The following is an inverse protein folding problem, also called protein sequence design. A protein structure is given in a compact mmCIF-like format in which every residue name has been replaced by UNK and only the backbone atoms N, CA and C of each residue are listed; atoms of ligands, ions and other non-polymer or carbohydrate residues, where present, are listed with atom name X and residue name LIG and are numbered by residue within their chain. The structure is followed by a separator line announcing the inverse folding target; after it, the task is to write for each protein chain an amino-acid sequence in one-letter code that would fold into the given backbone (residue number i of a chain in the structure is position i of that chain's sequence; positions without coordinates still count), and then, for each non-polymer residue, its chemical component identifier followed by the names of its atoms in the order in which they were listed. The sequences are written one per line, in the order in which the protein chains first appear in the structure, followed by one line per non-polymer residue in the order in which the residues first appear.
data_IF_421995623606
#
_entry.id   IF_421995623606
#
_cell.length_a   1.000
_cell.length_b   1.000
_cell.length_c   1.000
_cell.angle_alpha   90.00
_cell.angle_beta   90.00
_cell.angle_gamma   90.00
#
_symmetry.space_group_name_H-M   'P 1'
#
loop_
_entity.id
_entity.type
_entity.pdbx_description
1 polymer ?
#
# COMPACT_ATOMS: atom_id res chain seq x y z
N UNK A 1 -29.95 36.84 7.12
CA UNK A 1 -29.14 35.99 7.75
C UNK A 1 -28.99 34.83 6.85
N UNK A 2 -27.81 34.14 6.35
CA UNK A 2 -27.62 32.63 5.66
C UNK A 2 -28.67 31.53 6.37
N UNK A 3 -29.51 31.24 5.71
CA UNK A 3 -30.40 29.67 6.13
C UNK A 3 -29.91 29.22 5.60
N UNK A 4 -28.42 28.20 7.01
CA UNK A 4 -27.91 27.17 6.75
C UNK A 4 -28.83 25.51 6.67
N UNK A 5 -29.03 25.10 5.50
CA UNK A 5 -30.08 24.13 5.01
C UNK A 5 -29.48 23.28 5.78
N UNK A 6 -29.76 21.64 6.15
CA UNK A 6 -29.72 20.65 6.71
C UNK A 6 -28.88 19.80 5.37
N UNK A 7 -29.03 20.37 4.54
CA UNK A 7 -28.00 19.39 3.46
C UNK A 7 -26.73 20.56 2.99
N UNK A 8 -26.80 21.45 3.18
CA UNK A 8 -25.28 22.11 3.63
C UNK A 8 -24.23 21.76 4.65
N UNK A 9 -25.04 21.22 5.54
CA UNK A 9 -24.62 20.90 6.82
C UNK A 9 -23.98 19.78 6.46
N UNK A 10 -24.98 18.79 5.86
CA UNK A 10 -24.56 17.50 5.62
C UNK A 10 -23.34 17.36 4.59
N UNK A 11 -23.34 18.30 3.76
CA UNK A 11 -22.30 18.61 2.21
C UNK A 11 -20.89 19.01 3.39
N UNK A 12 -21.03 19.96 3.94
CA UNK A 12 -19.33 20.08 4.67
C UNK A 12 -19.00 19.23 5.85
N UNK A 13 -20.19 18.14 6.52
CA UNK A 13 -19.92 17.12 6.89
C UNK A 13 -19.07 15.79 6.39
N UNK A 14 -19.71 15.45 4.79
CA UNK A 14 -19.01 14.45 3.98
C UNK A 14 -18.23 14.81 3.41
N UNK A 15 -17.94 16.52 3.20
CA UNK A 15 -16.51 16.61 2.24
C UNK A 15 -15.16 16.01 2.78
N UNK A 16 -14.75 16.18 4.11
CA UNK A 16 -13.55 15.82 4.82
C UNK A 16 -13.55 14.47 4.62
N UNK A 17 -14.54 13.74 4.56
CA UNK A 17 -14.37 12.08 4.73
C UNK A 17 -14.31 11.57 3.19
N UNK A 18 -14.49 12.70 2.56
CA UNK A 18 -14.74 12.36 0.77
C UNK A 18 -13.09 12.48 0.50
N UNK A 19 -12.33 13.59 1.08
CA UNK A 19 -10.93 14.09 1.04
C UNK A 19 -10.18 13.01 1.56
N UNK A 20 -10.41 12.75 2.93
CA UNK A 20 -9.75 11.65 3.81
C UNK A 20 -9.71 10.21 3.16
N UNK A 21 -10.72 10.06 2.57
CA UNK A 21 -10.88 8.10 1.79
C UNK A 21 -9.82 8.53 0.38
N UNK A 22 -10.34 9.79 -0.04
CA UNK A 22 -9.70 10.03 -1.49
C UNK A 22 -7.89 10.00 -1.15
N UNK A 23 -7.68 11.04 -0.42
CA UNK A 23 -6.25 10.99 0.35
C UNK A 23 -5.74 9.43 0.24
N UNK A 24 -6.40 8.87 0.68
CA UNK A 24 -6.20 7.91 2.03
C UNK A 24 -5.96 6.13 0.45
N UNK A 25 -6.67 6.77 -0.28
CA UNK A 25 -6.72 5.66 -1.65
C UNK A 25 -5.57 5.92 -2.46
N UNK A 26 -5.26 7.42 -2.88
CA UNK A 26 -4.19 8.34 -3.47
C UNK A 26 -2.81 8.16 -2.92
N UNK A 27 -2.78 7.95 -1.59
CA UNK A 27 -1.34 8.38 -0.69
C UNK A 27 -0.50 7.29 -1.30
N UNK A 28 0.90 7.02 -1.64
CA UNK A 28 1.74 5.64 -1.43
C UNK A 28 1.53 4.53 -0.47
N UNK A 29 1.52 3.75 -0.54
CA UNK A 29 1.71 2.72 0.24
C UNK A 29 3.01 2.23 0.85
N UNK A 30 3.17 2.64 2.25
CA UNK A 30 4.40 2.38 2.96
C UNK A 30 4.75 0.98 2.55
N UNK A 31 5.96 0.40 2.34
CA UNK A 31 6.83 -1.03 1.57
C UNK A 31 7.04 -1.10 3.30
N UNK A 32 7.03 -2.13 3.28
CA UNK A 32 8.53 -3.12 4.87
C UNK A 32 9.77 -2.52 3.84
N UNK A 33 10.57 -2.08 4.53
CA UNK A 33 11.80 -1.94 4.12
C UNK A 33 12.25 -2.76 4.08
N UNK A 34 13.58 -3.47 3.21
CA UNK A 34 14.45 -4.27 3.37
C UNK A 34 15.15 -4.40 4.26
N UNK A 35 15.65 -3.86 5.11
CA UNK A 35 16.15 -3.68 6.36
C UNK A 35 15.43 -4.57 7.46
N UNK A 36 13.81 -4.21 7.25
CA UNK A 36 12.99 -4.81 8.00
C UNK A 36 12.36 -5.98 7.90
N UNK A 37 12.69 -6.64 6.67
CA UNK A 37 11.92 -7.42 5.97
C UNK A 37 11.77 -8.95 6.75
N UNK A 38 13.12 -9.95 6.99
CA UNK A 38 13.59 -10.34 7.88
C UNK A 38 12.81 -10.60 9.51
N UNK A 39 12.86 -9.36 10.32
CA UNK A 39 12.40 -9.27 11.37
C UNK A 39 10.72 -9.07 11.06
N UNK A 40 10.26 -8.46 9.86
CA UNK A 40 9.07 -8.65 10.16
C UNK A 40 8.29 -9.85 9.79
N UNK A 41 8.66 -10.93 9.19
CA UNK A 41 8.78 -12.10 8.57
C UNK A 41 8.61 -13.20 9.84
N UNK A 42 9.89 -13.01 10.35
CA UNK A 42 9.97 -13.55 12.06
C UNK A 42 8.48 -13.47 12.64
N UNK A 43 8.51 -11.81 13.32
CA UNK A 43 7.45 -11.49 14.04
C UNK A 43 5.82 -12.05 13.60
N UNK A 44 5.81 -12.02 12.31
CA UNK A 44 4.05 -12.20 11.53
C UNK A 44 4.15 -13.70 11.68
N UNK A 45 5.12 -14.27 11.25
CA UNK A 45 5.07 -15.72 11.66
C UNK A 45 4.75 -16.69 13.07
N UNK A 46 6.04 -16.13 13.53
CA UNK A 46 6.06 -16.39 15.00
C UNK A 46 4.22 -16.00 16.25
N UNK A 47 3.96 -15.09 15.58
CA UNK A 47 2.92 -14.43 16.19
C UNK A 47 1.69 -15.84 15.39
N UNK A 48 1.67 -16.99 14.81
CA UNK A 48 0.76 -17.33 14.13
C UNK A 48 0.13 -16.76 13.16
N UNK A 49 0.38 -15.38 13.09
CA UNK A 49 -0.50 -14.83 12.12
C UNK A 49 -0.13 -15.14 10.43
N UNK A 50 -0.79 -14.91 9.47
CA UNK A 50 -0.56 -14.92 8.04
C UNK A 50 0.61 -13.94 7.45
N UNK A 51 1.47 -14.67 6.98
CA UNK A 51 2.23 -13.69 5.80
C UNK A 51 2.16 -14.41 4.71
N UNK A 52 1.64 -12.99 3.92
CA UNK A 52 1.64 -13.11 2.34
C UNK A 52 2.85 -12.71 1.45
N UNK A 53 3.20 -13.33 0.64
CA UNK A 53 4.14 -13.01 -0.08
C UNK A 53 3.99 -13.28 -1.49
N UNK A 54 3.89 -12.47 -2.78
CA UNK A 54 4.15 -13.10 -3.81
C UNK A 54 5.25 -13.49 -4.51
N UNK A 55 5.34 -13.97 -5.14
CA UNK A 55 6.55 -14.65 -6.42
C UNK A 55 5.73 -14.87 -7.68
N UNK A 56 6.78 -14.89 -8.92
CA UNK A 56 5.96 -15.16 -10.20
C UNK A 56 6.34 -16.11 -10.50
N UNK A 57 4.64 -16.18 -10.93
CA UNK A 57 4.76 -17.94 -11.38
C UNK A 57 5.37 -18.37 -12.68
N UNK A 58 5.40 -17.73 -13.58
CA UNK A 58 5.98 -18.38 -15.07
C UNK A 58 7.19 -19.57 -14.46
N UNK A 59 8.03 -19.61 -13.17
CA UNK A 59 8.82 -20.98 -13.27
C UNK A 59 8.24 -22.20 -13.33
N UNK A 60 6.82 -21.85 -12.51
CA UNK A 60 5.92 -22.91 -11.75
C UNK A 60 4.78 -23.46 -13.14
N UNK A 61 5.14 -22.72 -14.22
CA UNK A 61 4.18 -22.98 -14.99
C UNK A 61 4.84 -23.86 -15.91
N UNK A 62 6.13 -24.47 -15.90
CA UNK A 62 7.16 -25.63 -16.50
C UNK A 62 7.15 -26.45 -16.42
N UNK A 63 6.43 -26.60 -15.75
CA UNK A 63 6.13 -28.71 -15.36
C UNK A 63 5.18 -29.25 -16.43
N UNK A 64 5.52 -29.96 -17.38
CA UNK A 64 4.64 -30.36 -18.51
C UNK A 64 4.15 -31.78 -17.95
N UNK A 65 4.32 -32.08 -16.70
CA UNK A 65 4.19 -33.37 -16.08
C UNK A 65 3.13 -33.34 -14.66
N UNK A 66 2.85 -32.23 -14.16
CA UNK A 66 1.83 -31.65 -13.30
C UNK A 66 0.93 -30.99 -13.91
N UNK A 67 -0.11 -31.47 -14.51
CA UNK A 67 -1.46 -30.72 -15.42
C UNK A 67 -2.09 -30.83 -14.04
N UNK A 68 -2.23 -28.71 -13.51
CA UNK A 68 -3.28 -29.33 -12.57
C UNK A 68 -4.69 -28.55 -13.40
N UNK A 69 -5.16 -29.23 -12.96
CA UNK A 69 -7.20 -29.52 -13.41
C UNK A 69 -7.43 -27.44 -12.78
N UNK A 70 -6.65 -26.94 -12.27
CA UNK A 70 -7.23 -25.18 -12.24
C UNK A 70 -6.24 -23.92 -12.12
N UNK A 71 -5.90 -24.22 -13.41
CA UNK A 71 -4.90 -23.28 -13.51
C UNK A 71 -5.50 -22.04 -13.86
N UNK A 72 -5.19 -20.67 -13.38
CA UNK A 72 -5.54 -19.66 -13.41
C UNK A 72 -4.31 -18.98 -15.09
N UNK A 73 -5.22 -19.45 -16.37
CA UNK A 73 -4.60 -18.69 -17.75
C UNK A 73 -3.95 -17.80 -17.80
N UNK A 74 -4.85 -16.58 -16.60
CA UNK A 74 -4.26 -15.28 -16.66
C UNK A 74 -3.20 -15.02 -15.55
N UNK A 75 -3.01 -15.66 -14.26
CA UNK A 75 -1.87 -15.52 -13.33
C UNK A 75 -0.83 -15.08 -13.72
N UNK A 76 0.08 -13.85 -13.70
CA UNK A 76 1.34 -13.84 -13.27
C UNK A 76 2.13 -14.33 -12.07
N UNK A 77 1.40 -14.16 -11.36
CA UNK A 77 1.99 -14.27 -9.37
C UNK A 77 1.16 -14.91 -8.77
N UNK A 78 1.76 -15.76 -7.87
CA UNK A 78 1.88 -16.71 -6.97
C UNK A 78 1.57 -15.67 -5.47
N UNK A 79 0.48 -15.96 -5.06
CA UNK A 79 0.44 -15.17 -3.79
C UNK A 79 -0.12 -16.09 -2.71
N UNK A 80 1.13 -16.36 -1.65
CA UNK A 80 1.20 -17.78 -0.74
C UNK A 80 0.77 -16.95 0.25
N UNK A 81 -0.16 -17.65 0.94
CA UNK A 81 -0.32 -17.08 2.70
C UNK A 81 0.45 -18.35 3.41
N UNK A 82 1.71 -18.11 4.07
CA UNK A 82 2.30 -18.44 4.61
C UNK A 82 1.38 -18.29 6.62
N UNK A 83 1.30 -19.82 6.86
CA UNK A 83 1.02 -19.64 8.58
C UNK A 83 1.62 -21.03 9.15
N UNK A 84 2.09 -20.74 10.12
CA UNK A 84 2.39 -21.66 11.07
C UNK A 84 1.59 -22.36 11.86
N UNK A 85 0.96 -23.07 11.98
CA UNK A 85 -0.27 -23.78 13.21
C UNK A 85 0.44 -24.24 14.15
N UNK A 86 0.49 -24.33 15.02
CA UNK A 86 1.06 -25.06 16.49
C UNK A 86 -0.27 -26.15 16.82
N UNK A 87 -0.31 -27.43 16.82
CA UNK A 87 -1.05 -28.83 17.15
C UNK A 87 -0.20 -30.06 18.27
N UNK A 88 -0.56 -29.56 19.59
CA UNK A 88 0.34 -30.17 20.31
C UNK A 88 1.76 -30.19 20.32
N UNK A 89 2.65 -31.29 19.82
CA UNK A 89 4.33 -31.38 19.25
C UNK A 89 4.51 -30.95 18.21
N UNK A 90 2.67 -31.30 17.47
CA UNK A 90 3.48 -30.87 16.02
C UNK A 90 3.32 -29.28 14.91
N UNK A 91 3.76 -29.12 13.96
CA UNK A 91 3.85 -27.61 13.58
C UNK A 91 3.67 -27.99 12.17
N UNK A 92 2.57 -27.29 11.54
CA UNK A 92 1.78 -27.20 10.56
C UNK A 92 2.02 -25.83 9.27
N UNK A 93 2.34 -26.40 8.75
CA UNK A 93 2.93 -25.08 7.67
C UNK A 93 1.90 -24.75 6.47
N UNK A 94 0.82 -24.14 6.82
CA UNK A 94 -0.16 -23.75 5.48
C UNK A 94 -0.19 -22.69 5.00
N UNK A 95 -0.08 -22.95 3.42
CA UNK A 95 -0.11 -21.94 2.52
C UNK A 95 -1.02 -21.45 2.12
N UNK A 96 -2.51 -22.19 1.91
CA UNK A 96 -4.11 -21.29 1.86
C UNK A 96 -4.21 -20.80 2.94
N UNK A 97 -5.86 -19.70 2.53
CA UNK A 97 -6.14 -19.22 3.29
C UNK A 97 -7.64 -20.41 4.45
N UNK A 98 -8.08 -20.97 3.29
CA UNK A 98 -9.24 -21.59 3.75
C UNK A 98 -9.11 -23.00 4.16
N UNK A 99 -8.14 -23.23 3.84
CA UNK A 99 -7.66 -24.92 3.92
C UNK A 99 -6.61 -25.66 4.99
N UNK A 100 -7.18 -25.68 6.22
CA UNK A 100 -6.47 -26.47 7.42
C UNK A 100 -6.19 -28.06 7.22
N UNK A 101 -6.24 -28.79 5.85
CA UNK A 101 -5.80 -29.81 5.58
C UNK A 101 -4.70 -29.68 4.91
N UNK A 102 -4.62 -28.85 3.71
CA UNK A 102 -3.51 -28.76 3.00
C UNK A 102 -2.29 -28.42 3.85
N UNK A 103 -2.03 -28.40 4.84
CA UNK A 103 -0.49 -27.80 5.89
C UNK A 103 0.46 -29.36 5.58
N UNK A 104 1.53 -28.86 5.41
CA UNK A 104 2.98 -29.38 5.54
C UNK A 104 2.96 -29.91 6.73
N UNK A 105 3.37 -30.86 7.58
CA UNK A 105 3.66 -31.15 8.53
C UNK A 105 5.04 -31.08 9.07
N UNK A 106 6.19 -29.93 9.12
CA UNK A 106 7.28 -29.31 9.41
C UNK A 106 7.97 -30.85 10.56
N UNK A 107 7.78 -31.12 11.63
CA UNK A 107 7.64 -31.42 12.67
C UNK A 107 8.00 -33.05 11.85
N UNK A 108 7.01 -33.96 11.23
CA UNK A 108 6.54 -35.20 10.89
C UNK A 108 7.91 -35.06 9.73
N UNK A 109 7.87 -34.08 8.97
CA UNK A 109 9.22 -34.08 7.90
C UNK A 109 10.44 -33.76 8.51
N UNK A 110 10.79 -33.85 9.43
CA UNK A 110 12.16 -33.50 10.62
C UNK A 110 11.89 -34.90 10.80
N UNK A 111 11.04 -35.61 11.79
CA UNK A 111 11.00 -36.93 12.44
C UNK A 111 11.48 -37.95 11.18
N UNK A 112 10.96 -37.80 9.98
CA UNK A 112 10.84 -38.62 8.81
C UNK A 112 12.21 -38.95 8.06
N UNK A 113 12.81 -37.47 8.01
CA UNK A 113 14.31 -37.15 7.56
C UNK A 113 15.22 -38.05 8.34
N UNK A 114 15.04 -37.59 9.56
CA UNK A 114 16.12 -38.41 10.96
C UNK A 114 15.46 -39.92 10.84
N UNK A 115 14.72 -40.44 11.10
CA UNK A 115 14.54 -41.99 10.25
C UNK A 115 15.34 -42.25 9.33
N UNK A 116 14.96 -41.71 8.08
CA UNK A 116 15.67 -41.92 7.28
C UNK A 116 16.89 -42.17 6.80
N UNK A 117 17.62 -40.96 7.71
CA UNK A 117 19.45 -40.73 7.77
C UNK A 117 19.49 -41.84 9.06
N UNK A 118 18.69 -42.39 10.30
CA UNK A 118 19.34 -43.32 10.83
C UNK A 118 19.34 -44.71 10.38
N UNK A 119 18.56 -45.01 9.23
CA UNK A 119 18.72 -46.03 8.67
C UNK A 119 20.19 -46.48 7.31
N UNK A 120 20.69 -45.06 6.87
CA UNK A 120 21.34 -44.81 6.28
C UNK A 120 23.12 -44.81 6.95
N UNK A 121 23.01 -44.12 7.92
CA UNK A 121 23.84 -44.05 8.92
C UNK A 121 24.22 -45.08 10.07
N UNK A 122 24.51 -46.33 9.48
CA UNK A 122 24.68 -47.60 9.86
C UNK A 122 26.48 -48.00 9.99
N UNK A 123 27.13 -47.16 9.25
CA UNK A 123 28.61 -47.30 9.26
C UNK A 123 29.77 -46.49 10.18
N UNK A 124 30.41 -46.38 10.61
CA UNK A 124 31.29 -45.47 10.99
C UNK A 124 31.75 -44.69 10.62
N UNK A 125 31.43 -43.14 10.54
CA UNK A 125 32.39 -42.38 9.92
C UNK A 125 31.00 -41.06 9.28
N UNK A 126 29.68 -40.86 9.68
CA UNK A 126 28.34 -40.82 9.47
C UNK A 126 28.36 -38.61 9.28
N UNK A 127 28.48 -38.80 8.22
CA UNK A 127 27.96 -37.21 7.53
C UNK A 127 26.63 -37.26 7.15
N UNK A 128 26.01 -36.40 7.62
CA UNK A 128 24.51 -36.53 7.88
C UNK A 128 23.97 -36.12 5.87
N UNK A 129 23.11 -36.85 5.34
CA UNK A 129 22.67 -37.19 3.69
C UNK A 129 21.56 -35.71 3.48
N UNK A 130 21.56 -34.88 3.22
CA UNK A 130 20.56 -34.13 2.37
C UNK A 130 18.49 -35.11 2.07
N UNK A 131 17.86 -34.73 2.85
CA UNK A 131 16.83 -35.82 2.50
C UNK A 131 15.71 -34.92 1.96
N UNK A 132 15.29 -35.41 0.79
CA UNK A 132 14.36 -35.35 -0.21
C UNK A 132 12.53 -35.47 0.24
N UNK A 133 11.79 -34.69 0.65
CA UNK A 133 10.57 -34.99 0.52
C UNK A 133 9.93 -35.33 -0.37
N UNK A 134 8.86 -36.28 -0.89
CA UNK A 134 7.81 -36.48 -2.01
C UNK A 134 7.62 -35.23 -1.85
N UNK A 135 6.94 -35.27 -3.41
CA UNK A 135 6.49 -33.74 -4.01
C UNK A 135 4.89 -33.76 -3.03
N UNK A 136 5.06 -32.17 -2.85
CA UNK A 136 3.91 -31.31 -1.85
C UNK A 136 3.17 -30.73 -2.90
N UNK A 137 2.17 -31.05 -3.17
CA UNK A 137 0.61 -30.26 -3.77
C UNK A 137 -0.05 -29.39 -2.74
N UNK A 138 0.10 -28.26 -3.95
CA UNK A 138 -0.66 -27.07 -2.80
C UNK A 138 -1.63 -26.49 -4.34
N UNK A 139 -2.78 -26.95 -3.72
CA UNK A 139 -3.98 -26.09 -4.57
C UNK A 139 -5.04 -25.00 -3.72
N UNK A 140 -5.85 -24.61 -5.16
CA UNK A 140 -6.42 -23.33 -4.58
C UNK A 140 -5.71 -22.38 -3.95
N UNK A 141 -4.50 -22.01 -4.04
CA UNK A 141 -3.62 -20.92 -3.63
C UNK A 141 -4.09 -19.53 -4.54
N UNK A 142 -4.20 -18.25 -3.78
CA UNK A 142 -4.34 -17.07 -4.56
C UNK A 142 -3.65 -16.85 -5.93
N UNK A 143 -3.62 -16.94 -6.65
CA UNK A 143 -3.42 -16.35 -8.09
C UNK A 143 -3.53 -14.69 -8.22
N UNK A 144 -2.50 -14.42 -8.64
CA UNK A 144 -2.80 -13.00 -9.41
C UNK A 144 -1.94 -12.50 -10.52
N UNK A 145 -2.66 -11.24 -11.32
CA UNK A 145 -1.83 -10.70 -12.18
C UNK A 145 -1.60 -9.09 -11.97
N UNK A 146 -0.83 -8.65 -12.71
CA UNK A 146 -0.64 -7.51 -13.15
C UNK A 146 -1.91 -6.64 -14.06
N UNK A 147 -2.11 -7.58 -14.92
CA UNK A 147 -2.43 -7.04 -16.43
C UNK A 147 -4.61 -6.62 -15.91
N UNK A 148 -4.18 -5.30 -17.01
CA UNK A 148 -6.07 -5.26 -17.19
C UNK A 148 -7.06 -4.45 -16.28
N UNK A 149 -6.97 -4.52 -15.22
CA UNK A 149 -8.02 -4.11 -14.68
C UNK A 149 -7.82 -3.00 -13.29
N UNK A 150 -6.71 -2.89 -13.39
CA UNK A 150 -6.45 -2.68 -11.62
C UNK A 150 -4.82 -1.56 -11.82
N UNK A 151 -4.82 -0.47 -13.01
CA UNK A 151 -3.82 -0.40 -12.39
C UNK A 151 -3.64 0.95 -12.57
N UNK A 152 -3.41 1.22 -11.03
CA UNK A 152 -3.54 2.22 -9.81
C UNK A 152 -2.02 2.82 -9.40
N UNK A 153 -1.24 3.38 -9.87
CA UNK A 153 0.07 3.27 -9.75
C UNK A 153 0.94 3.89 -8.41
N UNK A 154 -0.38 3.98 -7.68
CA UNK A 154 0.48 3.83 -6.03
C UNK A 154 0.01 2.77 -5.05
N UNK A 155 -0.40 2.14 -5.67
CA UNK A 155 -0.23 0.62 -5.46
C UNK A 155 0.76 -0.14 -5.56
N UNK A 156 1.60 -0.83 -4.56
CA UNK A 156 2.60 -1.77 -5.04
C UNK A 156 2.03 -2.52 -6.00
N UNK A 157 2.89 -3.48 -6.71
CA UNK A 157 2.28 -4.61 -7.60
C UNK A 157 1.78 -5.93 -6.99
N UNK A 158 2.41 -6.02 -5.72
CA UNK A 158 1.96 -7.49 -4.84
C UNK A 158 0.49 -6.46 -4.05
N UNK A 159 0.21 -5.14 -3.96
CA UNK A 159 -1.38 -5.06 -3.25
C UNK A 159 -1.89 -5.26 -4.61
N UNK A 160 -1.72 -4.99 -5.71
CA UNK A 160 -2.44 -4.97 -6.97
C UNK A 160 -3.17 -6.24 -7.09
N UNK A 161 -2.19 -7.07 -7.44
CA UNK A 161 -1.98 -8.54 -7.40
C UNK A 161 -3.01 -9.20 -6.51
N UNK A 162 -2.94 -8.69 -5.07
CA UNK A 162 -3.88 -9.09 -4.13
C UNK A 162 -5.23 -8.51 -4.19
N UNK A 163 -5.36 -7.36 -4.82
CA UNK A 163 -6.67 -6.85 -5.00
C UNK A 163 -7.49 -7.69 -6.49
N UNK A 164 -6.67 -7.75 -7.24
CA UNK A 164 -7.40 -8.64 -8.55
C UNK A 164 -8.37 -9.67 -8.27
N UNK A 165 -7.27 -10.47 -7.05
CA UNK A 165 -7.43 -12.01 -6.73
C UNK A 165 -8.36 -11.72 -5.98
N UNK A 166 -8.71 -10.38 -4.58
CA UNK A 166 -10.22 -10.60 -4.00
C UNK A 166 -11.31 -10.48 -4.99
N UNK A 167 -10.98 -9.75 -6.02
CA UNK A 167 -11.94 -9.02 -6.90
C UNK A 167 -12.40 -10.20 -7.93
N UNK A 168 -11.59 -11.35 -8.76
CA UNK A 168 -11.57 -12.45 -9.62
C UNK A 168 -11.75 -13.70 -8.40
N UNK A 169 -11.60 -13.67 -7.30
CA UNK A 169 -11.34 -15.20 -7.14
C UNK A 169 -10.48 -16.03 -7.43
N UNK A 170 -9.39 -15.38 -8.00
CA UNK A 170 -8.94 -16.40 -8.86
C UNK A 170 -7.72 -17.03 -8.45
N UNK A 171 -7.47 -18.70 -8.79
CA UNK A 171 -6.93 -19.37 -7.61
C UNK A 171 -6.15 -20.59 -8.74
N UNK A 172 -4.86 -21.19 -8.32
CA UNK A 172 -3.86 -21.63 -9.15
C UNK A 172 -3.13 -22.56 -8.18
N UNK A 173 -2.57 -23.27 -8.84
CA UNK A 173 -1.67 -24.52 -7.71
C UNK A 173 -0.12 -24.72 -7.97
N UNK A 174 0.42 -25.27 -7.22
CA UNK A 174 2.16 -25.52 -7.17
C UNK A 174 2.14 -26.02 -6.84
N UNK A 175 3.53 -27.11 -7.04
CA UNK A 175 4.02 -27.83 -6.25
C UNK A 175 5.83 -28.22 -5.70
N UNK A 176 5.90 -28.74 -4.65
CA UNK A 176 7.00 -28.43 -4.05
C UNK A 176 7.44 -29.15 -3.69
N UNK A 177 9.23 -29.51 -3.06
CA UNK A 177 9.53 -30.59 -2.27
C UNK A 177 10.18 -29.34 -0.76
N UNK A 178 9.96 -30.54 0.01
CA UNK A 178 10.78 -30.21 1.65
C UNK A 178 12.24 -30.95 1.37
N UNK A 179 12.75 -30.08 1.43
CA UNK A 179 14.11 -30.53 1.62
C UNK A 179 14.86 -30.09 3.60
N UNK A 180 15.62 -31.63 3.60
CA UNK A 180 15.75 -31.43 5.21
C UNK A 180 17.76 -31.27 4.56
N UNK A 181 18.54 -30.44 4.44
CA UNK A 181 20.21 -30.48 4.11
C UNK A 181 20.91 -30.50 5.35
N UNK A 182 20.23 -30.48 6.72
CA UNK A 182 20.65 -30.70 8.19
C UNK A 182 19.92 -30.88 9.35
N UNK A 183 19.56 -31.57 9.85
CA UNK A 183 19.23 -31.27 11.17
C UNK A 183 18.82 -30.26 11.70
N UNK A 184 17.58 -30.39 11.53
CA UNK A 184 16.66 -29.12 12.22
C UNK A 184 16.20 -28.02 11.08
N UNK A 185 16.54 -27.85 9.94
CA UNK A 185 16.38 -27.01 9.35
C UNK A 185 15.89 -27.27 8.21
N UNK A 186 14.73 -26.98 7.76
CA UNK A 186 13.59 -27.46 6.52
C UNK A 186 13.10 -26.65 5.41
N UNK A 187 13.88 -26.33 4.16
CA UNK A 187 13.32 -25.95 3.31
C UNK A 187 12.57 -26.05 2.10
N UNK A 188 12.06 -25.29 1.90
CA UNK A 188 10.75 -25.39 0.53
C UNK A 188 11.38 -25.26 -0.96
N UNK A 189 10.97 -26.03 -1.44
CA UNK A 189 11.93 -25.58 -3.01
C UNK A 189 10.77 -25.55 -3.39
N UNK A 190 10.78 -25.48 -5.09
CA UNK A 190 10.15 -25.20 -6.31
C UNK A 190 10.52 -26.93 -6.46
N UNK A 191 9.25 -27.15 -7.10
CA UNK A 191 9.50 -28.78 -7.66
C UNK A 191 10.09 -28.90 -8.98
N UNK A 192 10.28 -28.46 -10.04
CA UNK A 192 10.66 -28.27 -11.13
C UNK A 192 12.10 -28.15 -11.12
N UNK A 193 12.73 -27.13 -9.97
CA UNK A 193 13.90 -27.22 -9.53
C UNK A 193 14.94 -28.10 -9.10
N UNK A 194 13.57 -29.19 -8.27
CA UNK A 194 14.27 -30.08 -7.76
C UNK A 194 14.62 -31.40 -8.42
N UNK A 195 13.44 -31.30 -9.47
CA UNK A 195 13.23 -32.76 -10.89
C UNK A 195 14.51 -32.23 -11.57
N UNK A 196 15.06 -31.38 -12.11
CA UNK A 196 15.91 -30.64 -13.35
C UNK A 196 17.32 -31.00 -12.70
N UNK A 197 17.28 -30.62 -10.82
CA UNK A 197 18.84 -31.13 -10.30
C UNK A 197 18.65 -32.31 -10.20
N UNK A 198 17.94 -33.04 -10.50
CA UNK A 198 18.20 -35.03 -9.96
C UNK A 198 18.08 -35.37 -11.47
N UNK A 199 17.42 -34.82 -12.58
CA UNK A 199 17.37 -35.72 -14.18
C UNK A 199 18.78 -35.19 -14.60
N UNK A 200 18.88 -34.04 -14.45
CA UNK A 200 20.60 -33.74 -14.54
C UNK A 200 22.07 -34.62 -14.01
N UNK A 201 21.99 -34.95 -13.11
CA UNK A 201 23.01 -35.68 -12.02
C UNK A 201 22.64 -37.05 -12.37
N UNK A 202 21.48 -37.55 -12.53
CA UNK A 202 21.59 -39.35 -13.07
C UNK A 202 21.66 -39.23 -14.29
N UNK A 203 21.45 -38.09 -15.14
CA UNK A 203 22.11 -38.56 -16.64
C UNK A 203 23.56 -38.81 -16.76
N UNK A 204 24.40 -37.46 -15.90
CA UNK A 204 25.79 -37.79 -15.53
C UNK A 204 26.59 -39.10 -14.49
N UNK A 205 25.58 -39.86 -14.18
CA UNK A 205 25.41 -41.45 -13.82
C UNK A 205 24.96 -41.93 -13.96
N UNK A 206 25.46 -42.28 -15.19
CA UNK A 206 25.30 -44.29 -15.86
C UNK A 206 25.92 -45.24 -15.23
N UNK A 207 24.94 -45.74 -14.26
CA UNK A 207 24.72 -47.31 -13.44
C UNK A 207 25.58 -47.43 -12.16
N UNK A 208 25.03 -47.38 -11.24
CA UNK A 208 25.54 -47.92 -9.61
C UNK A 208 24.62 -47.40 -8.75
N UNK A 209 24.00 -48.99 -8.33
CA UNK A 209 22.34 -49.40 -7.35
C UNK A 209 23.39 -49.11 -6.14
N UNK A 210 24.60 -48.72 -5.72
CA UNK A 210 24.91 -48.77 -4.52
C UNK A 210 24.82 -47.50 -3.28
N UNK A 211 24.07 -47.93 -2.76
CA UNK A 211 23.92 -46.97 -1.42
C UNK A 211 24.83 -45.82 -1.37
N UNK A 212 25.62 -46.04 -1.06
CA UNK A 212 27.02 -44.92 -1.04
C UNK A 212 27.05 -43.96 -2.40
N UNK A 213 26.87 -44.35 -3.81
CA UNK A 213 26.58 -43.93 -5.28
C UNK A 213 24.84 -42.65 -4.32
N UNK A 214 24.19 -43.54 -3.88
CA UNK A 214 23.00 -42.77 -4.00
C UNK A 214 23.20 -41.78 -2.60
N UNK A 215 23.72 -41.97 -1.44
CA UNK A 215 24.31 -40.51 -0.45
C UNK A 215 24.96 -39.42 -1.01
N UNK A 216 25.92 -40.13 -1.92
CA UNK A 216 26.66 -38.72 -2.78
C UNK A 216 26.02 -38.48 -3.77
N UNK A 217 24.92 -38.77 -4.45
CA UNK A 217 24.39 -37.97 -5.35
C UNK A 217 23.29 -37.07 -4.91
N UNK A 218 22.89 -37.25 -3.78
CA UNK A 218 21.83 -36.53 -3.02
C UNK A 218 22.72 -35.07 -2.81
N UNK A 219 24.06 -35.12 -2.03
CA UNK A 219 24.26 -34.19 -1.89
C UNK A 219 24.97 -33.39 -3.01
N UNK A 220 25.44 -34.08 -4.05
CA UNK A 220 25.35 -33.06 -5.40
C UNK A 220 24.58 -32.76 -5.86
N UNK A 221 23.54 -33.55 -5.84
CA UNK A 221 21.79 -32.60 -6.20
C UNK A 221 21.92 -30.97 -5.71
N UNK A 222 21.80 -31.45 -3.93
CA UNK A 222 21.83 -30.46 -3.33
C UNK A 222 22.97 -29.23 -3.36
N UNK A 223 23.85 -29.43 -3.74
CA UNK A 223 25.21 -28.43 -3.81
C UNK A 223 24.93 -27.93 -5.09
N UNK A 224 24.29 -28.73 -6.14
CA UNK A 224 23.94 -27.92 -7.89
C UNK A 224 22.76 -26.75 -7.19
N UNK A 225 21.65 -27.41 -6.56
CA UNK A 225 20.80 -26.37 -6.50
C UNK A 225 21.05 -25.33 -5.55
N UNK A 226 21.95 -25.53 -4.72
CA UNK A 226 22.17 -24.09 -4.38
C UNK A 226 23.19 -22.98 -4.74
N UNK A 227 24.24 -23.89 -5.50
CA UNK A 227 24.95 -23.19 -6.62
C UNK A 227 23.96 -22.17 -7.31
N UNK A 228 22.58 -22.74 -8.28
CA UNK A 228 21.98 -22.00 -9.19
C UNK A 228 20.54 -21.44 -8.40
N UNK A 229 20.83 -21.83 -7.04
CA UNK A 229 19.30 -21.00 -6.43
C UNK A 229 18.97 -19.66 -6.58
N UNK A 230 18.17 -19.31 -7.74
CA UNK A 230 17.44 -18.16 -8.01
C UNK A 230 16.57 -17.55 -7.09
N UNK A 231 16.04 -16.42 -6.62
CA UNK A 231 15.44 -16.40 -5.35
C UNK A 231 13.71 -16.58 -5.67
N UNK A 232 13.10 -17.59 -6.73
CA UNK A 232 12.01 -18.26 -7.09
C UNK A 232 12.10 -19.29 -6.84
N UNK A 233 12.80 -20.11 -6.67
CA UNK A 233 12.99 -21.56 -6.29
C UNK A 233 13.40 -22.23 -4.78
N UNK A 234 13.86 -21.36 -4.51
CA UNK A 234 13.89 -21.40 -2.73
C UNK A 234 12.88 -20.43 -2.38
N UNK A 235 11.70 -21.31 -1.40
CA UNK A 235 10.41 -20.84 -1.32
C UNK A 235 10.70 -20.14 0.00
N UNK A 236 11.28 -20.70 1.10
CA UNK A 236 11.11 -20.78 2.33
C UNK A 236 12.28 -22.10 3.13
N UNK A 237 12.80 -20.39 4.27
CA UNK A 237 13.68 -22.12 5.11
C UNK A 237 13.40 -21.69 7.02
N UNK A 238 13.24 -22.72 7.02
CA UNK A 238 12.67 -23.27 8.49
C UNK A 238 13.40 -23.99 9.69
N UNK A 239 13.94 -22.81 10.34
CA UNK A 239 14.68 -23.92 11.72
C UNK A 239 14.13 -24.55 12.60
N UNK A 240 13.98 -25.48 12.81
CA UNK A 240 13.08 -26.35 14.27
C UNK A 240 14.10 -26.08 15.13
N UNK A 241 13.18 -25.71 16.57
CA UNK A 241 13.76 -25.47 17.53
C UNK A 241 13.35 -26.93 18.67
N UNK A 242 14.09 -27.37 19.08
CA UNK A 242 13.67 -29.00 20.05
C UNK A 242 13.39 -28.34 21.35
N UNK A 243 12.36 -27.43 21.87
CA UNK A 243 11.91 -27.07 23.66
C UNK A 243 11.24 -28.11 24.10
N UNK A 244 11.57 -28.24 25.93
CA UNK A 244 10.89 -28.77 26.51
C UNK A 244 9.31 -28.98 26.39
N UNK A 245 8.80 -27.87 25.89
CA UNK A 245 6.83 -27.86 25.94
C UNK A 245 6.71 -28.28 24.80
N UNK A 246 7.75 -28.35 23.64
CA UNK A 246 7.08 -28.74 22.14
C UNK A 246 8.47 -28.35 21.10
N UNK A 247 8.08 -28.62 19.93
CA UNK A 247 8.70 -28.17 19.02
C UNK A 247 8.20 -26.39 18.32
N UNK A 248 9.42 -25.63 18.67
CA UNK A 248 9.27 -24.19 18.27
C UNK A 248 10.27 -24.00 16.59
N UNK A 249 9.28 -23.11 16.05
CA UNK A 249 9.57 -23.19 13.99
C UNK A 249 9.99 -21.54 14.12
N UNK A 250 11.07 -21.07 13.55
CA UNK A 250 11.43 -20.10 13.04
C UNK A 250 12.06 -20.00 11.91
N UNK A 251 11.28 -18.58 11.18
CA UNK A 251 10.85 -18.55 9.76
C UNK A 251 12.79 -18.00 9.64
N UNK A 252 13.52 -18.64 8.93
CA UNK A 252 14.78 -17.67 8.23
C UNK A 252 14.79 -17.26 7.11
N UNK A 253 14.35 -17.48 6.29
CA UNK A 253 13.75 -17.00 4.81
C UNK A 253 12.52 -17.26 4.47
N UNK A 254 11.66 -16.42 3.57
CA UNK A 254 10.97 -16.30 2.86
C UNK A 254 10.71 -15.93 1.47
N UNK A 255 10.89 -16.01 0.59
CA UNK A 255 10.67 -15.65 -0.85
C UNK A 255 9.80 -14.85 -1.07
N UNK A 256 9.93 -13.77 -2.32
CA UNK A 256 8.53 -13.04 -2.87
C UNK A 256 8.98 -11.76 -2.24
N UNK A 257 7.79 -11.02 -3.05
CA UNK A 257 7.57 -9.63 -2.20
C UNK A 257 6.16 -9.32 -1.48
N UNK A 258 6.54 -8.39 -0.20
CA UNK A 258 5.67 -8.19 0.55
C UNK A 258 4.92 -7.50 0.37
N UNK A 259 3.29 -7.41 0.92
CA UNK A 259 2.31 -6.36 0.95
C UNK A 259 2.87 -5.41 1.44
N UNK A 260 2.35 -3.97 1.12
CA UNK A 260 1.99 -3.03 1.54
C UNK A 260 1.43 -3.29 3.39
N UNK A 261 2.14 -2.22 4.31
CA UNK A 261 1.75 -1.92 5.55
C UNK A 261 0.13 -1.56 5.77
N UNK A 262 -0.40 -1.16 5.23
CA UNK A 262 -1.56 -0.54 5.02
C UNK A 262 -2.43 -1.82 3.87
N UNK A 263 -1.90 -2.59 3.09
CA UNK A 263 -2.95 -3.22 2.48
C UNK A 263 -4.34 -3.91 2.86
N UNK A 264 -4.29 -4.37 4.75
CA UNK A 264 -5.35 -4.57 5.37
C UNK A 264 -5.88 -3.54 4.92
N UNK A 265 -6.10 -2.29 5.75
CA UNK A 265 -6.90 -1.26 5.61
C UNK A 265 -7.64 -0.79 4.39
N UNK A 266 -6.71 -0.80 3.45
CA UNK A 266 -7.47 -0.73 1.55
C UNK A 266 -7.78 -1.38 1.13
N UNK A 267 -7.72 -2.64 1.72
CA UNK A 267 -9.05 -3.95 1.55
C UNK A 267 -10.14 -4.35 2.18
N UNK A 268 -10.39 -3.92 3.40
CA UNK A 268 -11.57 -3.48 4.22
C UNK A 268 -12.16 -2.05 3.40
N UNK A 269 -11.69 -1.22 2.94
CA UNK A 269 -11.90 0.10 2.51
C UNK A 269 -12.42 -0.23 0.82
N UNK A 270 -11.99 -0.83 -0.20
CA UNK A 270 -11.75 -1.32 -1.26
C UNK A 270 -12.87 -2.19 -1.29
N UNK A 271 -12.76 -3.43 -0.78
CA UNK A 271 -14.41 -4.41 -1.05
C UNK A 271 -14.74 -3.68 -1.05
N UNK A 272 -16.31 -2.99 0.05
CA UNK A 272 -16.87 -2.77 0.32
C UNK A 272 -17.32 -1.01 -0.55
N UNK A 273 -16.14 -0.28 -0.74
CA UNK A 273 -16.52 1.16 -1.09
C UNK A 273 -16.17 0.96 -2.92
N UNK A 274 -15.16 0.08 -3.05
CA UNK A 274 -14.95 0.15 -4.46
C UNK A 274 -16.36 0.14 -5.94
N UNK A 275 -17.43 -0.37 -5.43
CA UNK A 275 -18.51 0.02 -6.23
C UNK A 275 -18.91 1.48 -6.37
N UNK A 276 -18.91 1.79 -4.96
CA UNK A 276 -19.11 3.32 -4.65
C UNK A 276 -18.03 4.70 -5.02
N UNK A 277 -16.40 3.96 -5.22
CA UNK A 277 -15.36 4.87 -5.27
C UNK A 277 -16.21 5.85 -6.66
N UNK A 278 -16.26 5.43 -7.83
CA UNK A 278 -16.80 6.15 -8.91
C UNK A 278 -18.08 7.51 -8.62
N UNK A 279 -18.41 7.29 -7.24
CA UNK A 279 -19.73 7.93 -6.91
C UNK A 279 -18.64 9.68 -6.30
N UNK A 280 -17.78 9.61 -5.62
CA UNK A 280 -17.10 10.52 -5.40
C UNK A 280 -16.43 11.70 -6.84
N UNK A 281 -15.98 10.32 -7.60
CA UNK A 281 -15.68 11.30 -8.88
C UNK A 281 -16.60 11.81 -9.36
N UNK A 282 -17.88 11.24 -9.74
CA UNK A 282 -19.13 11.65 -10.07
C UNK A 282 -19.41 13.31 -9.85
N UNK A 283 -19.36 13.15 -8.67
CA UNK A 283 -19.69 14.68 -7.39
C UNK A 283 -19.19 15.01 -7.05
N UNK A 284 -17.54 14.98 -7.60
CA UNK A 284 -16.38 15.76 -7.90
C UNK A 284 -16.48 16.50 -9.02
N UNK A 285 -16.61 15.77 -10.12
CA UNK A 285 -17.09 16.37 -11.51
C UNK A 285 -18.15 17.17 -11.27
N UNK A 286 -19.25 16.74 -10.95
CA UNK A 286 -20.37 17.50 -11.02
C UNK A 286 -20.80 19.22 -10.30
N UNK A 287 -19.58 18.79 -9.00
CA UNK A 287 -19.29 20.14 -8.17
C UNK A 287 -18.73 20.96 -8.90
N UNK A 288 -17.34 20.39 -9.82
CA UNK A 288 -16.27 21.07 -10.91
C UNK A 288 -17.31 21.84 -11.82
N UNK A 289 -18.32 20.93 -12.39
CA UNK A 289 -19.28 21.59 -13.25
C UNK A 289 -20.47 22.89 -13.13
N UNK A 290 -20.79 22.37 -11.55
CA UNK A 290 -21.33 23.89 -10.87
C UNK A 290 -20.75 25.08 -10.42
N UNK A 291 -19.05 25.09 -10.08
CA UNK A 291 -18.27 25.95 -9.36
C UNK A 291 -17.32 26.68 -11.00
N UNK A 292 -17.47 25.78 -11.87
CA UNK A 292 -17.19 26.76 -13.28
C UNK A 292 -18.14 27.83 -13.92
N UNK A 293 -19.00 27.69 -13.92
CA UNK A 293 -20.22 28.81 -14.57
C UNK A 293 -19.85 30.03 -13.38
N UNK A 294 -19.68 29.63 -11.86
CA UNK A 294 -19.66 30.77 -11.24
C UNK A 294 -18.21 31.35 -11.08
N UNK A 295 -17.19 30.41 -11.55
CA UNK A 295 -16.44 30.85 -11.77
C UNK A 295 -16.18 31.89 -12.83
N UNK A 296 -16.63 31.51 -14.07
CA UNK A 296 -16.90 32.01 -15.25
C UNK A 296 -17.50 33.42 -14.97
N UNK A 297 -18.84 33.71 -14.38
CA UNK A 297 -19.56 34.69 -14.20
C UNK A 297 -18.89 35.44 -13.29
N UNK A 298 -17.84 35.26 -12.29
CA UNK A 298 -16.63 36.33 -11.18
C UNK A 298 -15.74 36.66 -12.55
N UNK A 299 -15.20 35.85 -13.36
CA UNK A 299 -13.89 36.51 -14.16
C UNK A 299 -14.62 37.54 -15.34
N UNK A 300 -16.23 37.10 -15.36
CA UNK A 300 -17.30 38.04 -16.49
C UNK A 300 -17.40 39.25 -16.20
N UNK A 301 -17.95 39.01 -14.48
CA UNK A 301 -17.94 39.98 -13.71
C UNK A 301 -17.19 41.26 -13.58
N UNK A 302 -16.10 40.66 -13.10
CA UNK A 302 -14.55 41.53 -12.85
C UNK A 302 -14.00 42.22 -14.43
N UNK A 303 -14.31 41.10 -15.48
CA UNK A 303 -14.12 42.25 -16.71
C UNK A 303 -14.94 43.24 -17.27
N UNK A 304 -16.61 42.92 -17.10
CA UNK A 304 -17.30 43.54 -17.11
C UNK A 304 -17.05 45.10 -16.39
N UNK A 305 -16.62 45.13 -14.67
CA UNK A 305 -16.44 46.11 -13.87
C UNK A 305 -14.69 46.80 -14.51
N UNK A 306 -14.20 46.33 -15.21
CA UNK A 306 -12.91 46.71 -15.85
C UNK A 306 -12.92 47.55 -16.99
N UNK A 307 -13.89 47.02 -17.92
CA UNK A 307 -14.67 47.60 -18.83
C UNK A 307 -15.20 48.92 -18.57
N UNK A 308 -16.49 49.00 -17.43
CA UNK A 308 -16.60 50.00 -16.98
C UNK A 308 -15.62 50.96 -16.75
N UNK A 309 -15.26 50.83 -15.71
CA UNK A 309 -13.80 51.81 -15.14
C UNK A 309 -12.96 51.94 -16.95
N UNK A 310 -12.85 51.38 -17.53
CA UNK A 310 -12.21 51.96 -18.87
C UNK A 310 -13.04 52.62 -19.43
N UNK A 311 -13.91 52.38 -19.84
CA UNK A 311 -14.86 53.09 -20.08
C UNK A 311 -15.47 54.95 -20.02
N UNK A 312 -15.72 54.83 -18.40
CA UNK A 312 -15.68 56.11 -17.46
C UNK A 312 -14.64 56.49 -17.59
N UNK A 313 -13.28 56.29 -17.44
CA UNK A 313 -11.99 57.06 -17.81
C UNK A 313 -12.00 57.72 -19.02
N UNK A 314 -12.14 57.10 -20.17
CA UNK A 314 -12.50 57.30 -21.33
C UNK A 314 -13.29 58.45 -21.67
N UNK A 315 -14.76 58.90 -21.23
CA UNK A 315 -15.60 59.75 -20.87
C UNK A 315 -14.74 61.58 -20.40
N UNK A 316 -14.07 60.90 -19.15
CA UNK A 316 -13.74 61.82 -17.92
C UNK A 316 -12.01 62.77 -19.27
N UNK A 317 -12.08 61.90 -20.42
CA UNK A 317 -10.79 62.97 -20.63
C UNK A 317 -9.58 62.40 -20.22
N UNK A 318 -9.35 61.38 -19.61
CA UNK A 318 -7.86 61.14 -18.49
C UNK A 318 -6.79 60.63 -19.50
N UNK A 319 -5.90 60.39 -19.40
CA UNK A 319 -4.59 60.32 -20.45
C UNK A 319 -3.97 58.42 -20.07
N UNK A 320 -3.95 58.18 -21.30
CA UNK A 320 -3.63 56.97 -21.13
C UNK A 320 -2.21 56.15 -20.86
N UNK A 321 -1.65 57.17 -19.79
CA UNK A 321 -0.25 56.31 -18.94
C UNK A 321 -0.58 56.07 -17.80
N UNK A 322 -2.06 56.28 -17.29
CA UNK A 322 -2.24 56.15 -15.29
C UNK A 322 -2.72 55.13 -15.51
N UNK A 323 -2.54 53.63 -15.88
CA UNK A 323 -3.29 52.19 -16.08
C UNK A 323 -3.26 51.23 -14.35
N UNK A 324 -1.74 51.83 -13.63
CA UNK A 324 -1.92 50.95 -12.51
C UNK A 324 -2.59 51.82 -11.10
N UNK A 325 -3.04 52.82 -11.30
CA UNK A 325 -3.54 54.17 -10.26
C UNK A 325 -4.98 53.51 -10.21
N UNK A 326 -5.61 52.78 -10.79
CA UNK A 326 -7.19 53.08 -10.79
C UNK A 326 -7.84 52.04 -10.12
N UNK A 327 -7.10 50.71 -9.94
CA UNK A 327 -7.70 49.48 -9.38
C UNK A 327 -7.97 49.60 -7.80
N UNK A 328 -7.62 51.16 -7.18
CA UNK A 328 -8.10 51.46 -5.78
C UNK A 328 -9.43 51.66 -5.86
N UNK A 329 -10.08 52.47 -6.75
CA UNK A 329 -11.19 53.40 -6.54
C UNK A 329 -12.63 52.58 -5.74
N UNK A 330 -12.82 51.38 -5.54
CA UNK A 330 -13.52 50.92 -4.74
C UNK A 330 -13.73 51.13 -3.28
N UNK A 331 -12.19 51.43 -2.73
CA UNK A 331 -11.45 51.65 -1.28
C UNK A 331 -11.62 53.04 -1.36
N UNK A 332 -11.33 54.12 -2.38
CA UNK A 332 -11.32 55.40 -2.33
C UNK A 332 -12.98 55.27 -2.07
N UNK A 333 -13.48 55.28 -2.55
CA UNK A 333 -15.50 55.42 -2.54
C UNK A 333 -15.81 55.19 -1.57
N UNK A 334 -15.53 53.55 -0.97
CA UNK A 334 -16.05 53.24 0.90
C UNK A 334 -15.45 54.39 1.82
N UNK A 335 -13.85 55.11 1.63
CA UNK A 335 -13.32 55.75 2.34
C UNK A 335 -13.91 57.62 2.21
N UNK A 336 -14.84 57.60 0.79
CA UNK A 336 -15.45 59.18 0.83
C UNK A 336 -16.82 59.00 1.39
N UNK A 337 -17.42 57.73 1.36
CA UNK A 337 -18.81 57.65 1.90
C UNK A 337 -18.57 57.25 3.33
N UNK A 338 -17.70 57.02 4.00
CA UNK A 338 -17.39 57.16 5.66
C UNK A 338 -17.49 58.39 6.12
N UNK A 339 -16.08 58.69 5.37
CA UNK A 339 -16.31 60.55 5.31
C UNK A 339 -17.34 61.48 5.77
N UNK A 340 -18.71 61.26 4.64
CA UNK A 340 -19.40 62.20 4.53
C UNK A 340 -20.67 62.09 5.48
N UNK A 341 -20.78 60.73 5.68
CA UNK A 341 -21.49 60.13 7.16
C UNK A 341 -21.36 60.29 8.63
N UNK A 342 -19.95 61.31 8.61
CA UNK A 342 -19.23 61.85 9.77
C UNK A 342 -19.54 63.40 9.52
N UNK A 343 -19.66 63.38 9.16
CA UNK A 343 -19.87 65.20 8.66
C UNK A 343 -21.08 66.12 9.19
N UNK A 344 -22.07 65.07 9.13
CA UNK A 344 -23.16 64.95 9.52
C UNK A 344 -23.20 65.55 11.01
N UNK A 345 -22.52 66.70 11.46
CA UNK A 345 -22.50 67.27 13.16
C UNK A 345 -23.37 67.49 13.25
N UNK A 346 -24.65 67.09 14.10
CA UNK A 346 -25.94 67.41 15.16
C UNK A 346 -25.79 69.39 15.24
N UNK A 347 -26.58 70.18 14.48
CA UNK A 347 -27.07 71.07 15.26
C UNK A 347 -27.52 70.89 16.58
N UNK A 348 -27.45 71.62 17.65
CA UNK A 348 -28.00 71.57 18.38
C UNK A 348 -29.05 72.78 19.04
N UNK A 349 -30.61 72.68 19.08
CA UNK A 349 -31.23 74.03 19.11
C UNK A 349 -31.06 74.36 20.82
N UNK A 350 -30.58 75.44 21.23
CA UNK A 350 -31.18 76.14 22.10
C UNK A 350 -32.22 77.07 22.62
N UNK A 351 -32.72 77.37 23.27
CA UNK A 351 -33.69 78.18 23.56
C UNK A 351 -33.87 79.67 22.76
N UNK A 352 -32.90 79.79 22.43
CA UNK A 352 -32.79 81.24 21.37
C UNK A 352 -32.42 81.17 19.76
N UNK A 353 -33.00 79.67 19.63
CA UNK A 353 -32.54 79.55 17.78
C UNK A 353 -30.57 78.38 17.97
N UNK A 354 -30.56 78.21 16.56
CA UNK A 354 -29.72 77.42 16.17
C UNK A 354 -28.08 78.17 16.68
N UNK A 355 -27.04 77.27 17.37
CA UNK A 355 -25.78 77.69 17.78
C UNK A 355 -24.74 76.80 16.85
N UNK A 356 -24.19 77.52 16.44
CA UNK A 356 -22.96 76.92 15.44
C UNK A 356 -21.80 76.71 16.49
N UNK A 357 -21.29 75.31 16.77
CA UNK A 357 -20.72 74.96 17.55
C UNK A 357 -19.05 75.40 16.49
N UNK A 358 -18.61 76.99 16.47
CA UNK A 358 -17.24 76.84 15.94
C UNK A 358 -15.84 76.23 17.09
N UNK A 359 -15.84 74.48 16.79
CA UNK A 359 -14.95 74.01 17.17
C UNK A 359 -13.51 74.52 17.33
N UNK A 360 -12.82 76.00 18.23
CA UNK A 360 -11.59 76.16 18.08
C UNK A 360 -11.02 74.92 18.98
N UNK A 361 -10.50 73.84 18.37
CA UNK A 361 -9.37 72.88 18.55
C UNK A 361 -8.13 73.98 18.63
N UNK A 362 -7.52 74.51 19.67
CA UNK A 362 -6.48 74.45 20.00
C UNK A 362 -6.09 73.35 20.58
N UNK A 363 -4.91 72.77 19.59
CA UNK A 363 -3.97 71.71 20.13
C UNK A 363 -3.32 72.16 21.39
N UNK A 364 -3.18 72.00 22.90
CA UNK A 364 -2.51 72.00 23.79
C UNK A 364 -1.01 71.46 22.86
N UNK A 365 -0.29 72.05 22.82
CA UNK A 365 1.30 71.09 22.64
C UNK A 365 2.01 71.27 24.32
N UNK A 366 1.94 70.51 24.83
CA UNK A 366 3.07 69.89 26.04
C UNK A 366 4.55 69.80 25.79
N UNK A 367 5.06 70.26 24.55
CA UNK A 367 6.45 70.05 24.46
C UNK A 367 7.36 70.97 24.26
N UNK A 368 6.88 71.85 24.73
CA UNK A 368 8.02 73.48 24.57
C UNK A 368 8.61 73.95 25.58
N UNK A 369 7.95 72.87 27.13
CA UNK A 369 8.38 73.83 28.27
C UNK A 369 9.33 73.11 29.00
N UNK A 370 10.59 72.47 28.41
CA UNK A 370 11.42 72.40 28.47
C UNK A 370 12.99 73.02 27.77
N UNK A 371 13.50 74.01 28.13
CA UNK A 371 14.80 74.55 27.57
C UNK A 371 15.03 75.89 28.17
N UNK A 372 16.03 75.30 29.56
CA UNK A 372 16.91 77.00 30.11
C UNK A 372 17.18 77.83 29.03
N UNK A 373 17.25 79.30 29.58
CA UNK A 373 18.06 80.04 30.05
C UNK A 373 17.48 81.27 30.02
#
# INVERSE_FOLDING_TARGET
MPRISPCKILKILTLPWIVMLGLFFFLPSPVVPPHQRDEYIKRKLKSGSTLITSIDYMPFRRAPNLVFPEVCPGCTNLLIHWRLLVSGSDVLLCTAYYDEYLGVNLTRHARDAINWNKGHLSGSGERWTPFFSKPLRFEGIPGGSVDEEINMPWFTPVDQQLIQYNMHNAHTSFAAHAVMPRPSIVEIWEYESVRSAFEKKEHDQETSEDKASQNMLQWQVYDDMIVHAQETELLAVFRILADSEGATVVAEYVAGDLPSRTYPIRRALLVPLGPFIAIPFVLVAALFSMITPLVVVVFAWFGFLVVLVAVRRMLDGAPASSYCDGLWWPMHWLRKWRRNRNSQKKDVWGPAGPVKLKTHKKWFDEEEAHGAQ
#
